data_IF_856154509253
#
_entry.id   IF_856154509253
#
_cell.length_a   1.000
_cell.length_b   1.000
_cell.length_c   1.000
_cell.angle_alpha   90.00
_cell.angle_beta   90.00
_cell.angle_gamma   90.00
#
_symmetry.space_group_name_H-M   'P 1'
#
loop_
_entity.id
_entity.type
_entity.pdbx_description
1 polymer ?
#
# COMPACT_ATOMS: atom_id res chain seq x y z
N UNK A 1 19.12 -10.86 -7.08
CA UNK A 1 18.18 -9.96 -7.60
C UNK A 1 18.56 -9.56 -9.01
N UNK A 2 17.62 -9.78 -9.87
CA UNK A 2 18.34 -8.35 -11.27
C UNK A 2 17.37 -7.26 -10.91
N UNK A 3 17.24 -6.04 -11.33
CA UNK A 3 16.80 -4.74 -11.19
C UNK A 3 16.22 -4.89 -12.55
N UNK A 4 14.95 -4.88 -12.60
CA UNK A 4 14.03 -4.54 -13.99
C UNK A 4 14.82 -3.20 -14.54
N UNK A 5 14.85 -3.16 -15.47
CA UNK A 5 16.02 -2.12 -16.62
C UNK A 5 14.19 -0.68 -16.98
N UNK A 6 13.26 -1.47 -17.06
CA UNK A 6 11.96 -0.49 -17.53
C UNK A 6 11.23 -0.02 -16.13
N UNK A 7 10.87 0.81 -15.71
CA UNK A 7 9.49 1.51 -15.21
C UNK A 7 8.89 2.11 -14.98
N UNK A 8 7.96 1.24 -15.13
CA UNK A 8 6.26 1.22 -15.89
C UNK A 8 5.54 2.55 -15.46
N UNK A 9 5.62 2.32 -14.01
CA UNK A 9 4.58 3.82 -13.42
C UNK A 9 5.62 5.24 -13.33
N UNK A 10 6.73 4.98 -14.17
CA UNK A 10 7.28 6.32 -14.81
C UNK A 10 7.75 6.71 -15.71
N UNK A 11 7.11 5.57 -16.78
CA UNK A 11 7.54 5.25 -18.44
C UNK A 11 8.81 5.35 -18.76
N UNK A 12 10.03 5.09 -17.48
CA UNK A 12 11.66 5.36 -17.57
C UNK A 12 12.04 3.74 -18.04
N UNK A 13 13.26 3.93 -18.50
CA UNK A 13 13.75 3.02 -18.78
C UNK A 13 15.58 3.39 -18.70
N UNK A 14 16.60 2.25 -18.27
CA UNK A 14 17.80 1.88 -18.18
C UNK A 14 17.93 1.77 -19.41
N UNK A 15 19.52 2.73 -20.05
CA UNK A 15 20.03 1.88 -20.97
C UNK A 15 20.78 0.25 -20.92
N UNK A 16 21.66 0.48 -19.37
CA UNK A 16 22.60 -0.42 -19.27
C UNK A 16 21.92 -1.53 -18.28
N UNK A 17 22.36 -1.95 -17.32
CA UNK A 17 22.36 -2.50 -16.07
C UNK A 17 22.49 -1.88 -14.99
N UNK A 18 20.82 -1.60 -14.24
CA UNK A 18 20.83 -1.06 -13.40
C UNK A 18 21.18 -1.75 -12.17
N UNK A 19 21.70 -1.05 -10.90
CA UNK A 19 21.95 -0.50 -9.62
C UNK A 19 21.06 -0.84 -8.36
N UNK A 20 20.92 -0.56 -7.55
CA UNK A 20 20.35 -0.38 -6.60
C UNK A 20 19.74 0.98 -6.39
N UNK A 21 20.60 1.64 -7.10
CA UNK A 21 20.33 3.52 -6.64
C UNK A 21 19.05 3.62 -8.24
N UNK A 22 18.34 2.37 -8.85
CA UNK A 22 18.18 2.90 -9.86
C UNK A 22 19.03 3.36 -11.30
N UNK A 23 20.14 3.96 -10.83
CA UNK A 23 21.01 4.25 -11.94
C UNK A 23 21.65 2.75 -12.72
N UNK A 24 21.81 2.97 -14.12
CA UNK A 24 23.18 1.58 -14.71
C UNK A 24 24.12 1.40 -13.82
N UNK A 25 24.98 0.50 -14.19
CA UNK A 25 26.55 0.84 -13.72
C UNK A 25 27.66 1.31 -14.14
N UNK A 26 27.52 1.72 -15.95
CA UNK A 26 27.86 2.19 -16.48
C UNK A 26 26.61 3.67 -17.16
N UNK A 27 27.08 4.73 -16.43
CA UNK A 27 26.58 5.85 -17.30
C UNK A 27 27.80 6.24 -17.83
N UNK A 28 27.11 6.62 -19.24
CA UNK A 28 28.19 7.07 -20.51
C UNK A 28 27.50 8.47 -21.00
N UNK A 29 28.40 9.17 -21.45
CA UNK A 29 28.25 11.00 -22.26
C UNK A 29 27.23 10.68 -23.05
N UNK A 30 27.06 9.44 -24.07
CA UNK A 30 26.79 9.51 -25.29
C UNK A 30 25.35 8.56 -25.27
N UNK A 31 25.06 8.62 -23.73
CA UNK A 31 23.98 8.27 -23.44
C UNK A 31 22.75 8.89 -24.42
N UNK A 32 21.53 7.90 -25.24
CA UNK A 32 20.45 8.92 -25.38
C UNK A 32 19.43 8.70 -24.23
N UNK A 33 19.53 8.46 -23.16
CA UNK A 33 18.67 9.19 -22.40
C UNK A 33 17.71 8.09 -21.47
N UNK A 34 16.26 8.28 -21.36
CA UNK A 34 15.28 7.66 -20.91
C UNK A 34 15.15 7.67 -19.42
N UNK A 35 16.24 7.09 -18.88
CA UNK A 35 16.31 6.54 -17.16
C UNK A 35 16.05 8.13 -16.86
N UNK A 36 15.62 7.41 -15.22
CA UNK A 36 14.93 8.31 -14.17
C UNK A 36 15.63 9.78 -13.99
N UNK A 37 16.51 9.62 -13.92
CA UNK A 37 18.06 10.84 -14.17
C UNK A 37 17.55 11.88 -14.98
N UNK A 38 18.00 11.04 -16.27
CA UNK A 38 18.39 11.58 -17.31
C UNK A 38 16.94 12.16 -18.09
N UNK A 39 15.38 11.77 -17.80
CA UNK A 39 14.05 12.47 -17.92
C UNK A 39 13.78 13.69 -16.86
N UNK A 40 14.39 13.36 -15.72
CA UNK A 40 13.53 14.49 -14.29
C UNK A 40 14.90 16.10 -14.96
N UNK A 41 16.23 15.47 -15.70
CA UNK A 41 16.56 16.93 -16.40
C UNK A 41 15.73 17.75 -17.47
N UNK A 42 15.10 16.74 -17.83
CA UNK A 42 14.14 17.71 -18.94
C UNK A 42 12.36 18.32 -18.39
N UNK A 43 12.02 17.47 -17.82
CA UNK A 43 10.52 17.77 -17.14
C UNK A 43 10.40 17.83 -15.04
N UNK A 44 11.86 17.79 -14.56
CA UNK A 44 12.05 17.93 -13.54
C UNK A 44 10.73 17.53 -12.59
N UNK A 45 10.08 18.32 -11.76
CA UNK A 45 9.08 17.26 -10.70
C UNK A 45 7.97 16.60 -11.34
N UNK A 46 7.78 17.10 -12.32
CA UNK A 46 6.64 16.36 -13.41
C UNK A 46 7.00 14.85 -13.15
N UNK A 47 8.14 14.23 -13.12
CA UNK A 47 8.44 12.58 -12.74
C UNK A 47 8.22 12.13 -11.43
N UNK A 48 8.14 12.81 -10.31
CA UNK A 48 7.52 12.16 -9.37
C UNK A 48 6.40 11.87 -9.04
N UNK A 49 5.59 11.84 -10.04
CA UNK A 49 4.17 11.18 -9.85
C UNK A 49 4.21 10.31 -11.00
N UNK A 50 3.74 8.88 -11.05
CA UNK A 50 3.45 8.22 -12.12
C UNK A 50 2.96 8.63 -13.01
N UNK A 51 3.36 8.05 -14.21
CA UNK A 51 2.22 8.57 -15.55
C UNK A 51 0.80 8.00 -15.01
N UNK A 52 0.03 8.53 -15.77
CA UNK A 52 -1.55 8.51 -15.58
C UNK A 52 -2.22 8.57 -14.44
N UNK A 53 -1.89 9.06 -13.65
CA UNK A 53 -1.72 9.75 -12.13
C UNK A 53 -3.64 9.88 -12.34
N UNK A 54 -3.93 9.30 -11.20
CA UNK A 54 -5.49 9.04 -10.75
C UNK A 54 -6.42 7.86 -11.63
N UNK A 55 -5.01 7.21 -12.49
CA UNK A 55 -6.34 6.30 -12.73
C UNK A 55 -5.69 4.81 -12.58
N UNK A 56 -4.05 4.99 -12.65
CA UNK A 56 -3.47 3.37 -11.93
C UNK A 56 -2.69 3.79 -10.58
N UNK A 57 -2.55 2.31 -9.81
CA UNK A 57 -2.24 2.21 -8.90
C UNK A 57 -0.36 1.89 -9.00
N UNK A 58 0.32 2.25 -8.40
CA UNK A 58 2.10 1.90 -8.24
C UNK A 58 2.66 1.29 -7.43
N UNK A 59 3.03 0.20 -7.59
CA UNK A 59 3.53 -0.84 -6.94
C UNK A 59 5.31 -0.25 -6.16
N UNK A 60 5.76 -0.15 -4.91
CA UNK A 60 7.07 -0.03 -4.40
C UNK A 60 8.04 -1.01 -5.06
N UNK A 61 9.23 -1.00 -6.01
CA UNK A 61 9.92 -2.16 -5.71
C UNK A 61 11.18 -2.70 -4.79
N UNK A 62 10.87 -2.20 -3.53
CA UNK A 62 11.99 -1.91 -2.84
C UNK A 62 12.11 -3.48 -2.42
N UNK A 63 13.85 -3.64 -2.77
CA UNK A 63 14.34 -4.69 -2.64
C UNK A 63 15.97 -4.83 -1.82
N UNK A 64 15.90 -3.51 -1.56
CA UNK A 64 17.10 -3.36 -0.44
C UNK A 64 17.05 -4.45 0.81
N UNK A 65 18.35 -5.02 1.09
CA UNK A 65 18.42 -5.88 2.21
C UNK A 65 18.64 -4.94 3.79
N UNK A 66 18.64 -3.25 3.54
CA UNK A 66 18.84 -2.66 4.72
C UNK A 66 17.37 -2.82 5.06
N UNK A 67 16.98 -2.76 6.24
CA UNK A 67 15.68 -2.30 6.64
C UNK A 67 14.40 -3.36 6.72
N UNK A 68 13.47 -3.12 6.55
CA UNK A 68 12.58 -3.93 5.99
C UNK A 68 11.96 -4.58 4.91
N UNK A 69 12.39 -5.66 4.19
CA UNK A 69 12.01 -6.16 2.69
C UNK A 69 11.93 -7.52 2.37
N UNK A 70 10.74 -7.86 2.22
CA UNK A 70 9.89 -8.78 2.16
C UNK A 70 10.74 -10.35 1.34
N UNK A 71 11.86 -9.55 0.37
CA UNK A 71 12.67 -10.67 -0.68
C UNK A 71 13.62 -11.12 0.42
N UNK A 72 14.10 -10.72 1.18
CA UNK A 72 14.69 -10.95 2.16
C UNK A 72 14.43 -11.91 3.63
N UNK A 73 13.18 -11.67 3.70
CA UNK A 73 11.96 -12.43 4.64
C UNK A 73 12.68 -13.79 4.71
N UNK A 74 12.72 -14.30 5.20
CA UNK A 74 12.44 -16.15 5.45
C UNK A 74 11.93 -16.55 6.90
N UNK A 75 10.91 -17.01 6.57
CA UNK A 75 9.82 -18.04 7.40
C UNK A 75 10.59 -19.59 7.82
N UNK A 76 11.09 -19.60 8.74
CA UNK A 76 11.58 -21.30 9.25
C UNK A 76 10.93 -21.66 10.43
N UNK A 77 9.45 -21.92 9.89
CA UNK A 77 8.66 -22.27 11.43
C UNK A 77 9.18 -23.31 11.87
N UNK A 78 9.30 -24.64 11.22
CA UNK A 78 10.20 -25.81 11.97
C UNK A 78 11.18 -25.45 13.14
N UNK A 79 12.22 -24.26 12.85
CA UNK A 79 13.17 -23.75 13.45
C UNK A 79 12.72 -23.35 14.94
N UNK A 80 11.94 -22.94 15.18
CA UNK A 80 11.54 -21.77 16.04
C UNK A 80 10.51 -22.30 16.91
N UNK A 81 9.71 -23.34 16.15
CA UNK A 81 8.15 -23.86 17.38
C UNK A 81 7.50 -22.95 16.70
N UNK A 82 6.25 -23.61 17.48
CA UNK A 82 4.38 -22.63 17.70
C UNK A 82 4.51 -21.75 18.00
N UNK A 83 3.86 -21.07 17.55
CA UNK A 83 3.65 -19.77 19.13
C UNK A 83 1.67 -19.12 18.86
N UNK A 84 1.29 -19.13 19.59
CA UNK A 84 -0.38 -17.92 18.97
C UNK A 84 -0.61 -19.14 18.91
N UNK A 85 -1.03 -20.91 19.30
CA UNK A 85 -1.71 -21.85 19.28
C UNK A 85 -3.12 -21.06 20.29
N UNK A 86 -4.28 -21.56 19.57
CA UNK A 86 -5.68 -21.49 21.10
C UNK A 86 -4.90 -22.58 22.18
N UNK A 87 -5.84 -21.88 23.45
CA UNK A 87 -5.07 -23.10 24.86
C UNK A 87 -5.85 -24.22 24.35
N UNK A 88 -6.56 -24.58 23.38
CA UNK A 88 -7.21 -25.96 23.06
C UNK A 88 -6.68 -26.47 22.30
N UNK A 89 -5.80 -25.99 21.52
CA UNK A 89 -4.69 -26.87 20.85
C UNK A 89 -3.39 -27.22 20.96
N UNK A 90 -2.94 -28.42 20.88
CA UNK A 90 -1.46 -28.33 21.05
C UNK A 90 -0.94 -28.19 19.66
N UNK A 91 0.58 -28.19 19.95
CA UNK A 91 1.84 -28.44 18.89
C UNK A 91 1.53 -30.03 18.00
N UNK A 92 1.05 -30.71 18.47
CA UNK A 92 0.73 -32.01 17.65
C UNK A 92 -0.05 -31.63 15.76
N UNK A 93 0.35 -32.49 14.90
CA UNK A 93 0.40 -31.88 13.71
C UNK A 93 -1.11 -31.98 13.51
N UNK A 94 -1.66 -33.22 14.44
CA UNK A 94 -3.34 -33.09 14.05
C UNK A 94 -4.17 -31.94 14.77
N UNK A 95 -3.63 -31.01 15.36
CA UNK A 95 -4.31 -29.43 16.10
C UNK A 95 -3.89 -28.93 14.64
N UNK A 96 -2.69 -28.63 14.09
CA UNK A 96 -1.85 -27.63 13.35
C UNK A 96 -2.59 -27.80 11.96
N UNK A 97 -3.72 -28.20 12.09
CA UNK A 97 -4.30 -27.72 10.78
C UNK A 97 -5.07 -26.93 10.27
N UNK A 98 -5.19 -26.40 8.69
CA UNK A 98 -5.53 -25.33 8.26
C UNK A 98 -7.30 -25.06 8.47
N UNK A 99 -8.07 -25.81 9.11
CA UNK A 99 -9.48 -25.49 9.55
C UNK A 99 -9.05 -24.86 10.89
N UNK A 100 -8.70 -24.94 11.55
CA UNK A 100 -8.31 -24.58 13.17
C UNK A 100 -7.33 -23.47 13.09
N UNK A 101 -7.03 -22.52 11.74
CA UNK A 101 -6.44 -21.17 11.83
C UNK A 101 -7.84 -20.16 11.83
N UNK A 102 -7.50 -19.32 12.87
CA UNK A 102 -8.09 -17.94 12.91
C UNK A 102 -7.47 -16.95 12.41
N UNK A 103 -8.04 -15.87 11.35
CA UNK A 103 -7.84 -14.49 10.74
C UNK A 103 -8.33 -13.57 11.74
N UNK A 104 -9.18 -13.82 12.80
CA UNK A 104 -9.53 -12.42 13.57
C UNK A 104 -8.37 -11.79 14.27
N UNK A 105 -8.12 -11.03 14.80
CA UNK A 105 -7.54 -10.16 15.43
C UNK A 105 -8.10 -8.44 16.43
N UNK A 106 -7.17 -7.85 16.47
CA UNK A 106 -7.58 -6.62 16.94
C UNK A 106 -6.63 -5.39 17.01
N UNK A 107 -6.68 -4.23 16.55
CA UNK A 107 -5.74 -3.21 16.66
C UNK A 107 -6.55 -1.96 17.55
N UNK A 108 -5.21 -1.39 17.76
CA UNK A 108 -5.95 0.44 18.21
C UNK A 108 -5.31 0.17 20.00
N UNK A 109 -4.56 1.32 20.11
CA UNK A 109 -3.97 1.25 21.73
C UNK A 109 -5.20 1.64 22.78
N UNK A 110 -6.32 1.90 22.81
CA UNK A 110 -7.17 2.87 24.14
C UNK A 110 -8.28 1.95 23.10
N UNK A 111 -8.83 2.14 22.30
CA UNK A 111 -10.54 1.72 21.76
C UNK A 111 -9.59 0.21 20.90
N UNK A 112 -10.00 -1.11 21.43
CA UNK A 112 -9.79 -1.85 20.48
C UNK A 112 -11.01 -2.55 19.11
N UNK A 113 -10.09 -2.33 18.18
CA UNK A 113 -11.35 -2.61 16.99
C UNK A 113 -10.66 -3.87 16.66
N UNK A 114 -12.04 -4.97 16.56
CA UNK A 114 -11.71 -6.42 16.21
C UNK A 114 -12.22 -6.15 14.29
N UNK A 115 -11.00 -7.15 13.98
CA UNK A 115 -11.10 -7.34 12.22
C UNK A 115 -11.12 -9.22 11.99
N UNK A 116 -11.86 -9.57 11.28
CA UNK A 116 -12.26 -10.84 10.79
C UNK A 116 -11.00 -11.26 10.00
N UNK A 117 -10.06 -10.42 9.51
CA UNK A 117 -8.64 -11.21 8.59
C UNK A 117 -7.75 -9.82 9.24
N UNK A 118 -6.60 -10.16 8.83
CA UNK A 118 -5.36 -8.98 9.85
C UNK A 118 -5.08 -8.57 8.60
N UNK A 119 -5.95 -7.71 7.82
CA UNK A 119 -5.33 -6.80 6.63
C UNK A 119 -6.74 -5.22 6.62
N UNK A 120 -5.85 -4.57 6.22
CA UNK A 120 -6.74 -2.72 5.80
C UNK A 120 -6.24 -2.57 4.93
N UNK A 121 -7.02 -1.63 4.23
CA UNK A 121 -6.74 -0.69 3.39
C UNK A 121 -5.46 0.21 3.98
N UNK A 122 -4.60 0.72 2.48
CA UNK A 122 -3.71 1.74 3.25
C UNK A 122 -4.86 3.02 3.39
N UNK A 123 -4.55 4.52 3.74
CA UNK A 123 -5.23 5.34 3.99
C UNK A 123 -5.51 6.45 2.39
N UNK A 124 -6.62 6.04 1.80
CA UNK A 124 -7.35 6.43 0.86
C UNK A 124 -7.92 7.70 1.17
N UNK A 125 -7.49 8.84 0.54
CA UNK A 125 -7.91 10.38 0.36
C UNK A 125 -7.52 11.31 -0.70
N UNK A 126 -6.23 11.15 -0.91
CA UNK A 126 -5.95 12.35 -1.85
C UNK A 126 -5.93 12.16 -3.20
N UNK A 127 -6.58 11.18 -3.85
CA UNK A 127 -6.70 11.06 -5.33
C UNK A 127 -7.79 10.40 -5.80
N UNK A 128 -8.49 10.78 -7.22
CA UNK A 128 -9.71 10.72 -7.84
C UNK A 128 -10.14 9.47 -7.99
N UNK A 129 -8.97 8.35 -7.85
CA UNK A 129 -9.17 6.98 -8.21
C UNK A 129 -9.75 6.02 -6.85
N UNK A 130 -9.34 6.75 -5.84
CA UNK A 130 -9.63 6.47 -4.11
C UNK A 130 -11.32 6.52 -4.20
N UNK A 131 -11.40 7.67 -4.32
CA UNK A 131 -13.23 8.25 -4.63
C UNK A 131 -14.03 7.62 -5.75
N UNK A 132 -13.36 7.13 -6.75
CA UNK A 132 -13.96 6.61 -7.76
C UNK A 132 -14.41 5.11 -7.71
N UNK A 133 -13.37 4.07 -7.00
CA UNK A 133 -13.98 2.70 -6.33
C UNK A 133 -13.98 2.55 -5.25
N UNK A 134 -14.73 3.61 -4.00
CA UNK A 134 -14.82 4.19 -3.00
C UNK A 134 -15.51 2.47 -2.01
N UNK A 135 -16.93 2.67 -3.32
CA UNK A 135 -18.08 1.71 -3.10
C UNK A 135 -17.46 0.34 -2.81
N UNK A 136 -17.05 -0.01 -3.91
CA UNK A 136 -16.19 -1.21 -3.99
C UNK A 136 -15.30 -1.77 -2.71
N UNK A 137 -14.17 -0.82 -2.70
CA UNK A 137 -13.52 -1.35 -1.48
C UNK A 137 -14.35 -1.00 -0.58
N UNK A 138 -15.36 -0.47 -0.19
CA UNK A 138 -16.09 -0.29 1.40
C UNK A 138 -17.44 -1.91 1.53
N UNK A 139 -17.85 -1.87 0.36
CA UNK A 139 -19.06 -3.57 0.26
C UNK A 139 -17.81 -4.22 0.46
N UNK A 140 -16.71 -4.48 -0.48
CA UNK A 140 -15.94 -5.56 -0.32
C UNK A 140 -15.71 -5.88 1.17
N UNK A 141 -14.52 -4.84 1.49
CA UNK A 141 -13.90 -4.43 2.67
C UNK A 141 -15.13 -5.16 3.95
N UNK A 142 -16.40 -4.35 3.96
CA UNK A 142 -17.68 -5.09 4.82
C UNK A 142 -17.56 -6.57 5.01
N UNK A 143 -17.94 -7.10 3.54
CA UNK A 143 -18.46 -7.94 3.35
C UNK A 143 -16.81 -9.04 3.83
N UNK A 144 -15.63 -8.69 3.34
CA UNK A 144 -15.01 -9.83 4.00
C UNK A 144 -14.98 -9.58 5.49
N UNK A 145 -14.74 -8.57 6.36
CA UNK A 145 -14.44 -7.91 7.63
C UNK A 145 -13.13 -7.41 7.97
N UNK A 146 -12.93 -6.60 6.92
CA UNK A 146 -11.22 -5.76 6.84
C UNK A 146 -11.72 -3.96 7.12
N UNK A 147 -11.31 -3.64 7.67
CA UNK A 147 -11.16 -1.85 7.95
C UNK A 147 -10.52 -1.60 6.31
N UNK A 148 -11.09 -0.35 6.27
CA UNK A 148 -11.19 0.31 5.15
C UNK A 148 -10.64 1.91 5.72
N UNK A 149 -9.56 1.94 5.04
CA UNK A 149 -9.05 3.54 6.01
C UNK A 149 -9.46 4.97 5.29
N UNK A 150 -10.49 5.88 5.62
CA UNK A 150 -10.68 6.94 4.59
C UNK A 150 -9.33 8.15 4.79
N UNK A 151 -8.39 8.64 4.09
CA UNK A 151 -7.58 8.88 4.41
C UNK A 151 -8.01 10.66 4.87
N UNK A 152 -6.71 11.47 4.97
CA UNK A 152 -6.59 12.64 5.78
C UNK A 152 -7.10 13.57 5.39
N UNK A 153 -7.00 13.95 4.21
CA UNK A 153 -6.82 14.79 2.78
C UNK A 153 -8.72 14.44 2.44
N UNK A 154 -9.53 13.72 2.47
CA UNK A 154 -10.37 13.76 2.21
C UNK A 154 -11.21 15.12 1.91
N UNK A 155 -11.43 15.41 3.10
CA UNK A 155 -12.14 16.49 3.40
C UNK A 155 -11.59 17.59 2.99
N UNK A 156 -10.91 17.98 2.39
CA UNK A 156 -9.52 19.00 2.20
C UNK A 156 -9.39 19.31 0.86
N UNK A 157 -10.15 17.40 0.11
CA UNK A 157 -10.31 17.58 -1.55
C UNK A 157 -11.86 18.06 -1.63
N UNK A 158 -12.65 17.37 -1.15
CA UNK A 158 -14.02 17.87 -0.87
C UNK A 158 -14.72 19.30 -1.41
N UNK A 159 -14.97 19.58 -2.58
CA UNK A 159 -15.22 20.55 -2.91
C UNK A 159 -16.36 21.56 -2.13
N UNK A 160 -17.81 20.62 -1.59
CA UNK A 160 -18.39 20.95 -0.74
C UNK A 160 -18.45 20.80 0.58
N UNK A 161 -16.70 20.42 1.14
CA UNK A 161 -17.21 20.93 2.50
C UNK A 161 -16.81 22.04 2.91
N UNK A 162 -17.72 22.15 4.35
CA UNK A 162 -17.56 23.57 5.15
C UNK A 162 -16.42 23.00 6.16
N UNK A 163 -15.46 24.14 6.54
CA UNK A 163 -14.92 24.58 7.33
C UNK A 163 -15.12 25.16 8.07
N UNK A 164 -15.06 25.88 9.34
CA UNK A 164 -15.58 26.69 9.94
C UNK A 164 -14.16 27.22 11.34
N UNK A 165 -14.14 27.87 11.84
CA UNK A 165 -13.10 27.83 12.65
C UNK A 165 -11.93 26.53 13.11
N UNK A 166 -11.60 26.42 11.96
CA UNK A 166 -10.77 25.50 11.93
C UNK A 166 -11.30 24.17 11.88
N UNK A 167 -12.45 23.68 11.97
CA UNK A 167 -13.52 22.59 12.44
C UNK A 167 -14.44 21.83 11.05
N UNK A 168 -14.44 21.17 10.46
CA UNK A 168 -15.18 20.44 9.28
C UNK A 168 -17.05 20.76 10.12
N UNK A 169 -17.41 21.24 9.37
CA UNK A 169 -18.87 21.19 9.67
C UNK A 169 -19.58 20.56 8.77
N UNK A 170 -19.36 20.39 7.80
CA UNK A 170 -20.06 19.17 6.49
C UNK A 170 -18.77 18.49 5.87
N UNK A 171 -18.84 17.50 5.06
CA UNK A 171 -18.07 17.29 4.21
C UNK A 171 -18.78 15.82 3.47
N UNK A 172 -19.55 16.35 2.25
CA UNK A 172 -20.73 14.93 1.79
C UNK A 172 -19.66 14.32 1.40
N UNK A 173 -18.44 13.96 1.33
CA UNK A 173 -17.67 12.74 0.66
C UNK A 173 -17.04 12.20 1.93
N UNK A 174 -16.88 12.56 3.13
CA UNK A 174 -16.40 12.31 4.40
C UNK A 174 -17.81 11.29 5.18
N UNK A 175 -18.98 12.07 4.96
CA UNK A 175 -20.29 11.19 5.30
C UNK A 175 -20.72 9.83 4.26
N UNK A 176 -20.44 10.26 3.01
CA UNK A 176 -20.30 9.24 1.93
C UNK A 176 -19.64 8.14 2.05
N UNK A 177 -18.51 8.38 2.67
CA UNK A 177 -17.61 7.00 2.94
C UNK A 177 -17.84 6.34 3.52
N UNK A 178 -18.19 7.02 5.02
CA UNK A 178 -18.96 6.42 6.06
C UNK A 178 -19.46 5.57 5.99
N UNK A 179 -20.77 6.02 5.38
CA UNK A 179 -22.07 5.47 4.99
C UNK A 179 -22.09 4.03 4.29
N UNK A 180 -21.07 4.19 3.05
CA UNK A 180 -21.10 3.08 2.27
C UNK A 180 -20.80 2.32 2.96
N UNK A 181 -19.74 1.89 4.33
CA UNK A 181 -19.06 0.66 4.86
C UNK A 181 -19.59 0.44 5.78
N UNK A 182 -20.88 1.19 6.25
CA UNK A 182 -21.82 0.49 7.34
C UNK A 182 -23.14 -0.35 6.42
#
# INVERSE_FOLDING_TARGET
MRFAKANDALGTSNRGNPAESGLCTLCRADCQGKCETWLTSLVGRKLLYPRDFGTITAGANNTTHVGVNYNALRIQGYAYGVHGLDKKLSNDPDDCIFPNVDLTTEFGAKIKTKTRIPLMTGALGSTFIAAKYWDSFAIGGALVGIPVVIGENVVGVDRESVIENGRVRKSPELERRIDGYL
#
